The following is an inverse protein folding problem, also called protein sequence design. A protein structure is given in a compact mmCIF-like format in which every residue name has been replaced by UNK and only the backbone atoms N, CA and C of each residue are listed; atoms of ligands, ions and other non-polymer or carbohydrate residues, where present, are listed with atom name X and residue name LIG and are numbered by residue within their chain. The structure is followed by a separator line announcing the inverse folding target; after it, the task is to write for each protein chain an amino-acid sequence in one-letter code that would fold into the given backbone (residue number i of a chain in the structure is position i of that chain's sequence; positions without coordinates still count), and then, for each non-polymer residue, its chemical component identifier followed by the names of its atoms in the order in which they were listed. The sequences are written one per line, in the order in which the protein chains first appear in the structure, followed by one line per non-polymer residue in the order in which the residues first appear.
data_IF_974223937247
#
_entry.id   IF_974223937247
#
_cell.length_a   1.000
_cell.length_b   1.000
_cell.length_c   1.000
_cell.angle_alpha   90.00
_cell.angle_beta   90.00
_cell.angle_gamma   90.00
#
_symmetry.space_group_name_H-M   'P 1'
#
loop_
_entity.id
_entity.type
_entity.pdbx_description
1 polymer ?
#
# COMPACT_ATOMS: atom_id res chain seq x y z
N UNK A 1 18.56 26.92 -26.62
CA UNK A 1 19.57 26.53 -25.71
C UNK A 1 19.17 24.73 -25.23
N UNK A 2 19.68 23.96 -25.60
CA UNK A 2 19.14 23.06 -24.93
C UNK A 2 19.38 22.21 -23.82
N UNK A 3 18.79 22.46 -22.90
CA UNK A 3 18.57 21.80 -21.50
C UNK A 3 18.66 20.20 -20.99
N UNK A 4 18.62 19.51 -22.30
CA UNK A 4 18.77 18.23 -21.93
C UNK A 4 20.01 17.70 -21.56
N UNK A 5 20.88 17.77 -20.45
CA UNK A 5 21.73 17.05 -20.08
C UNK A 5 21.65 15.47 -20.00
N UNK A 6 21.91 14.55 -21.18
CA UNK A 6 22.20 13.22 -20.95
C UNK A 6 22.73 12.46 -19.82
N UNK A 7 22.07 11.79 -18.88
CA UNK A 7 22.51 11.63 -18.05
C UNK A 7 23.66 10.19 -17.90
N UNK A 8 24.18 10.15 -17.56
CA UNK A 8 25.72 8.97 -18.01
C UNK A 8 24.96 7.80 -16.95
N UNK A 9 25.31 6.61 -16.94
CA UNK A 9 25.16 5.59 -16.28
C UNK A 9 25.96 5.65 -14.92
N UNK A 10 27.13 6.32 -15.25
CA UNK A 10 27.74 7.25 -13.86
C UNK A 10 26.95 7.78 -12.89
N UNK A 11 26.37 8.95 -13.78
CA UNK A 11 25.18 9.68 -13.15
C UNK A 11 24.12 9.10 -12.19
N UNK A 12 23.42 7.90 -13.02
CA UNK A 12 22.71 7.13 -12.39
C UNK A 12 23.24 6.74 -11.12
N UNK A 13 24.11 5.48 -11.56
CA UNK A 13 24.76 4.53 -10.28
C UNK A 13 25.32 6.23 -8.69
N UNK A 14 25.28 7.07 -9.28
CA UNK A 14 25.92 7.82 -8.31
C UNK A 14 24.98 8.26 -7.49
N UNK A 15 23.27 8.75 -8.12
CA UNK A 15 22.15 8.89 -7.68
C UNK A 15 21.82 7.74 -7.05
N UNK A 16 21.47 6.57 -7.14
CA UNK A 16 21.06 5.48 -7.10
C UNK A 16 22.26 5.09 -5.34
N UNK A 17 23.58 5.47 -5.26
CA UNK A 17 24.46 5.18 -4.13
C UNK A 17 23.45 6.28 -2.98
N UNK A 18 23.72 6.75 -3.45
CA UNK A 18 23.28 8.77 -2.68
C UNK A 18 21.54 8.34 -1.73
N UNK A 19 20.50 7.49 -2.77
CA UNK A 19 19.19 7.46 -2.27
C UNK A 19 19.14 6.63 -1.29
N UNK A 20 19.95 5.81 -0.93
CA UNK A 20 19.97 4.51 0.17
C UNK A 20 20.78 5.24 1.54
N UNK A 21 21.23 6.95 1.83
CA UNK A 21 21.50 7.52 3.00
C UNK A 21 20.32 8.30 2.87
N UNK A 22 19.48 8.54 1.88
CA UNK A 22 18.18 9.03 2.59
C UNK A 22 17.21 9.13 3.39
N UNK A 23 16.66 10.05 4.33
CA UNK A 23 15.38 9.62 5.19
C UNK A 23 14.12 10.35 4.60
N UNK A 24 13.08 9.79 4.00
CA UNK A 24 12.01 10.46 3.94
C UNK A 24 10.49 9.95 4.63
N UNK A 25 10.00 11.15 4.58
CA UNK A 25 9.03 11.09 5.37
C UNK A 25 7.68 10.67 4.50
N UNK A 26 6.59 10.40 4.36
CA UNK A 26 5.38 10.14 3.68
C UNK A 26 4.33 10.00 4.33
N UNK A 27 3.41 11.14 3.66
CA UNK A 27 2.26 11.79 4.91
C UNK A 27 1.20 11.46 3.80
N UNK A 28 -0.10 11.05 4.19
CA UNK A 28 -0.66 11.30 3.58
C UNK A 28 -2.09 9.94 3.60
N UNK A 29 -3.02 9.87 2.55
CA UNK A 29 -4.35 8.23 2.91
C UNK A 29 -3.24 7.03 2.54
N UNK A 30 -3.83 6.67 3.50
CA UNK A 30 -2.86 5.06 3.45
C UNK A 30 -4.13 3.95 3.42
N UNK A 31 -4.21 3.44 1.87
CA UNK A 31 -5.38 2.55 2.42
C UNK A 31 -4.81 0.93 1.88
N UNK A 32 -6.22 0.09 1.49
CA UNK A 32 -5.69 -1.11 0.54
C UNK A 32 -6.09 -1.55 -0.22
N UNK A 33 -5.86 -1.89 -1.63
CA UNK A 33 -6.45 -2.42 -2.78
C UNK A 33 -6.34 -3.83 -2.56
N UNK A 34 -7.82 -3.81 -2.33
CA UNK A 34 -8.13 -5.67 -1.55
C UNK A 34 -8.78 -5.84 -3.34
N UNK A 35 -8.35 -7.07 -4.04
CA UNK A 35 -8.80 -7.65 -5.47
C UNK A 35 -9.36 -9.11 -4.76
N UNK A 36 -10.95 -9.32 -5.47
CA UNK A 36 -11.69 -10.19 -4.85
C UNK A 36 -11.88 -11.43 -6.03
N UNK A 37 -11.60 -12.24 -6.15
CA UNK A 37 -11.91 -13.07 -7.83
C UNK A 37 -12.62 -14.25 -7.25
N UNK A 38 -13.75 -13.53 -8.04
CA UNK A 38 -15.42 -14.30 -7.88
C UNK A 38 -15.14 -15.35 -8.88
N UNK A 39 -16.04 -16.42 -8.33
CA UNK A 39 -16.37 -17.66 -9.39
C UNK A 39 -17.63 -17.48 -9.76
N UNK A 40 -17.97 -17.13 -11.27
CA UNK A 40 -19.14 -16.94 -11.58
C UNK A 40 -19.89 -17.74 -11.84
N UNK A 41 -19.72 -19.49 -11.98
CA UNK A 41 -20.37 -20.57 -12.47
C UNK A 41 -20.90 -20.50 -10.54
N UNK A 42 -20.76 -20.30 -9.33
CA UNK A 42 -21.81 -20.07 -8.31
C UNK A 42 -22.33 -19.09 -8.41
N UNK A 43 -23.76 -19.29 -9.00
CA UNK A 43 -24.63 -17.80 -8.52
C UNK A 43 -25.73 -18.86 -7.17
N UNK A 44 -25.87 -18.42 -6.08
CA UNK A 44 -26.41 -18.43 -5.09
C UNK A 44 -27.31 -16.99 -4.77
N UNK A 45 -28.32 -17.31 -3.90
CA UNK A 45 -28.89 -16.49 -3.08
C UNK A 45 -28.59 -16.46 -2.09
N UNK A 46 -28.66 -15.46 -1.28
CA UNK A 46 -28.92 -15.58 0.58
C UNK A 46 -29.94 -15.64 0.64
N UNK A 47 -30.11 -16.59 1.93
CA UNK A 47 -31.85 -17.38 2.53
C UNK A 47 -32.43 -16.31 3.14
N UNK A 48 -31.23 -15.59 3.78
CA UNK A 48 -32.04 -14.14 4.92
C UNK A 48 -31.99 -12.81 4.19
N UNK A 49 -31.28 -12.76 3.04
CA UNK A 49 -31.66 -11.49 2.66
C UNK A 49 -32.50 -11.79 0.88
N UNK A 50 -32.43 -12.51 0.40
CA UNK A 50 -32.92 -12.51 -1.30
C UNK A 50 -31.20 -11.99 -2.31
N UNK A 51 -30.21 -11.76 -1.68
CA UNK A 51 -29.40 -11.04 -2.64
C UNK A 51 -27.89 -11.65 -3.02
N UNK A 52 -27.63 -11.50 -3.94
CA UNK A 52 -26.39 -12.28 -4.58
C UNK A 52 -25.19 -12.67 -3.86
N UNK A 53 -24.98 -14.01 -3.51
CA UNK A 53 -23.87 -14.38 -3.24
C UNK A 53 -22.78 -14.60 -3.80
N UNK A 54 -21.84 -14.12 -3.75
CA UNK A 54 -20.53 -14.28 -4.45
C UNK A 54 -19.58 -15.05 -3.89
N UNK A 55 -18.78 -16.18 -4.78
CA UNK A 55 -18.32 -17.38 -4.21
C UNK A 55 -16.52 -16.53 -4.53
N UNK A 56 -16.04 -16.01 -3.57
CA UNK A 56 -14.56 -15.03 -3.44
C UNK A 56 -13.94 -16.57 -3.34
N UNK A 57 -13.19 -17.04 -4.53
CA UNK A 57 -12.13 -18.32 -4.20
C UNK A 57 -10.58 -17.40 -4.11
N UNK A 58 -10.21 -16.62 -4.43
CA UNK A 58 -9.13 -16.10 -4.20
C UNK A 58 -9.08 -14.31 -3.74
N UNK A 59 -8.36 -14.16 -2.59
CA UNK A 59 -8.08 -12.23 -2.47
C UNK A 59 -6.45 -12.30 -2.75
N UNK A 60 -6.38 -11.17 -2.97
CA UNK A 60 -4.90 -10.48 -3.12
C UNK A 60 -5.14 -8.59 -2.41
N UNK A 61 -4.41 -8.44 -1.93
CA UNK A 61 -4.26 -6.92 -0.96
C UNK A 61 -2.85 -6.31 -1.17
N UNK A 62 -2.95 -4.92 -1.86
CA UNK A 62 -1.82 -4.25 -2.51
C UNK A 62 -1.90 -3.06 -1.57
N UNK A 63 -0.52 -2.78 -1.05
CA UNK A 63 -0.59 -1.42 -0.46
C UNK A 63 -1.16 -0.01 -1.62
N UNK A 64 -2.71 0.22 -1.17
CA UNK A 64 -2.80 2.06 -2.10
C UNK A 64 -2.48 3.29 -1.76
N UNK A 65 -2.63 4.05 -2.15
CA UNK A 65 -2.38 5.61 -1.86
C UNK A 65 -1.22 5.75 -1.62
N UNK A 66 -0.82 6.56 -0.31
CA UNK A 66 0.65 6.88 0.30
C UNK A 66 1.09 5.24 0.83
N UNK A 67 0.63 4.37 1.20
CA UNK A 67 1.63 3.43 0.76
C UNK A 67 2.07 2.44 -0.11
N UNK A 68 1.42 2.42 -1.34
CA UNK A 68 1.96 2.21 -3.00
C UNK A 68 3.34 3.13 -3.03
N UNK A 69 3.15 4.82 -2.22
CA UNK A 69 4.84 5.28 -2.48
C UNK A 69 5.50 5.01 -2.03
N UNK A 70 5.17 4.61 -0.51
CA UNK A 70 6.39 3.69 0.13
C UNK A 70 6.92 2.69 0.13
N UNK A 71 6.17 2.16 -0.87
CA UNK A 71 6.28 0.59 -1.41
C UNK A 71 7.51 1.25 -2.93
N UNK A 72 6.96 2.07 -3.49
CA UNK A 72 8.24 2.62 -4.58
C UNK A 72 9.39 3.25 -4.13
N UNK A 73 9.25 3.79 -3.42
CA UNK A 73 10.53 4.31 -2.68
C UNK A 73 10.95 3.07 -2.26
N UNK A 74 10.96 2.09 -1.03
CA UNK A 74 11.74 1.12 -0.96
C UNK A 74 12.14 0.33 -1.79
N UNK A 75 11.51 0.35 -2.75
CA UNK A 75 12.03 -0.78 -4.40
C UNK A 75 13.14 0.18 -5.18
N UNK A 76 13.06 1.51 -4.76
CA UNK A 76 14.38 2.15 -5.20
C UNK A 76 15.31 2.28 -4.15
N UNK A 77 15.46 1.92 -3.30
CA UNK A 77 16.31 1.89 -2.55
C UNK A 77 16.74 2.57 -1.01
N UNK A 78 15.60 3.77 -1.34
CA UNK A 78 15.28 4.36 -0.09
C UNK A 78 15.85 3.99 1.25
N UNK A 79 16.81 4.15 1.88
CA UNK A 79 17.43 3.65 3.13
C UNK A 79 16.29 3.74 4.27
N UNK A 80 15.36 4.87 4.56
CA UNK A 80 14.62 4.93 5.68
C UNK A 80 13.65 5.83 5.46
N UNK A 81 12.55 5.16 5.63
CA UNK A 81 11.14 5.47 5.09
C UNK A 81 10.13 5.70 6.54
N UNK A 82 10.05 6.84 6.56
CA UNK A 82 9.18 7.26 7.78
C UNK A 82 7.52 7.45 7.03
N UNK A 83 6.61 6.81 8.04
CA UNK A 83 5.50 6.86 7.44
C UNK A 83 4.52 7.43 8.47
N UNK A 84 3.31 8.59 8.02
CA UNK A 84 2.44 8.95 8.88
C UNK A 84 1.12 8.99 8.35
N UNK A 85 0.06 8.80 8.79
CA UNK A 85 -1.21 8.42 8.66
C UNK A 85 -1.84 7.68 9.19
N UNK A 86 -3.47 7.80 9.16
CA UNK A 86 -4.53 7.30 9.54
C UNK A 86 -4.69 5.82 9.45
N UNK A 87 -4.70 4.81 10.11
CA UNK A 87 -5.77 3.01 9.80
C UNK A 87 -6.51 2.90 10.65
N UNK A 88 -7.59 2.16 10.44
CA UNK A 88 -8.52 1.44 11.51
C UNK A 88 -7.56 0.38 11.82
N UNK A 89 -8.21 0.00 12.88
CA UNK A 89 -8.19 -1.07 13.94
C UNK A 89 -9.28 -2.30 13.44
N UNK A 90 -9.06 -2.48 12.27
CA UNK A 90 -9.53 -3.08 11.65
C UNK A 90 -9.05 -4.85 10.63
N UNK A 91 -9.70 -5.74 10.04
CA UNK A 91 -8.24 -6.62 9.53
C UNK A 91 -7.85 -6.17 8.15
N UNK A 92 -8.27 -4.68 7.68
CA UNK A 92 -7.23 -4.32 6.25
C UNK A 92 -6.54 -3.61 6.68
N UNK A 93 -6.58 -2.44 7.56
CA UNK A 93 -5.36 -1.67 8.72
C UNK A 93 -4.26 -2.76 9.37
N UNK A 94 -5.22 -3.88 9.78
CA UNK A 94 -3.81 -5.11 10.30
C UNK A 94 -3.02 -5.73 9.03
N UNK A 95 -3.48 -5.86 8.07
CA UNK A 95 -3.02 -6.39 6.64
C UNK A 95 -2.06 -5.34 5.68
N UNK A 96 -2.54 -4.12 6.64
CA UNK A 96 -1.77 -2.91 5.46
C UNK A 96 -0.27 -2.91 6.41
N UNK A 97 -0.32 -2.75 7.51
CA UNK A 97 0.52 -2.45 8.63
C UNK A 97 1.46 -3.67 8.72
N UNK A 98 0.90 -5.35 8.08
CA UNK A 98 2.02 -6.11 7.70
C UNK A 98 2.92 -6.08 6.88
N UNK A 99 2.10 -5.43 5.23
CA UNK A 99 2.82 -5.47 4.68
C UNK A 99 3.60 -4.32 4.67
N UNK A 100 3.55 -3.35 5.33
CA UNK A 100 4.58 -1.96 5.32
C UNK A 100 5.90 -2.91 6.68
N UNK A 101 5.74 -3.38 7.21
CA UNK A 101 6.76 -3.82 7.72
C UNK A 101 7.66 -4.75 7.49
N UNK A 102 7.01 -5.54 6.43
CA UNK A 102 7.71 -6.32 5.52
C UNK A 102 8.62 -5.50 4.49
N UNK A 103 8.65 -4.53 3.49
CA UNK A 103 9.28 -3.75 3.46
C UNK A 103 10.24 -2.66 4.16
N UNK A 104 10.30 -3.34 5.53
CA UNK A 104 11.24 -2.48 6.62
C UNK A 104 11.12 -1.05 6.59
N UNK A 105 9.50 -0.65 6.12
CA UNK A 105 9.54 0.74 6.61
C UNK A 105 9.26 1.30 8.32
N UNK A 106 9.55 2.56 8.79
CA UNK A 106 9.00 2.94 9.98
C UNK A 106 7.51 3.31 9.88
N UNK A 107 6.52 2.48 10.60
CA UNK A 107 5.43 2.98 10.86
C UNK A 107 4.76 3.33 12.27
N UNK A 108 5.87 3.35 13.21
CA UNK A 108 6.32 3.93 14.59
C UNK A 108 4.74 5.43 14.54
N UNK A 109 4.60 5.90 13.23
CA UNK A 109 3.85 7.59 13.33
C UNK A 109 2.40 6.87 12.66
N UNK A 110 2.23 5.61 12.22
CA UNK A 110 0.84 5.41 11.48
C UNK A 110 -0.12 4.71 12.50
N UNK A 111 -1.07 6.20 12.80
CA UNK A 111 -1.89 5.87 13.90
C UNK A 111 -3.30 4.89 13.65
N UNK A 112 -3.25 4.32 14.60
CA UNK A 112 -4.22 3.24 14.91
C UNK A 112 -5.41 3.73 15.49
N UNK A 113 -6.66 3.90 14.79
CA UNK A 113 -7.60 4.94 15.02
C UNK A 113 -8.76 3.25 16.02
N UNK A 114 -9.03 3.77 17.40
CA UNK A 114 -10.01 2.09 17.39
C UNK A 114 -11.49 2.65 17.48
N UNK A 115 -11.81 4.08 16.93
CA UNK A 115 -13.24 3.90 17.22
C UNK A 115 -13.66 4.96 15.49
N UNK A 116 -14.69 4.31 15.01
CA UNK A 116 -15.17 5.39 14.41
C UNK A 116 -14.41 5.53 12.99
N UNK A 117 -13.61 4.52 12.67
CA UNK A 117 -12.11 4.88 11.42
C UNK A 117 -12.09 3.53 11.07
N UNK A 118 -12.41 3.17 9.89
CA UNK A 118 -12.20 1.69 8.97
C UNK A 118 -11.04 2.22 7.91
N UNK A 119 -9.96 1.56 7.80
CA UNK A 119 -9.14 1.34 7.25
C UNK A 119 -9.74 1.67 5.56
N UNK A 120 -9.44 2.76 4.78
CA UNK A 120 -9.94 2.68 3.15
C UNK A 120 -9.47 1.62 3.08
N UNK A 121 -10.59 1.24 2.10
CA UNK A 121 -10.36 -0.10 0.99
C UNK A 121 -11.14 0.02 -0.06
N UNK A 122 -10.21 -0.61 -1.15
CA UNK A 122 -10.97 -0.25 -2.61
C UNK A 122 -11.05 -1.76 -2.85
N UNK A 123 -12.01 -2.62 -3.29
CA UNK A 123 -12.51 -3.46 -3.22
C UNK A 123 -12.88 -3.46 -4.93
N UNK A 124 -12.03 -4.72 -5.62
CA UNK A 124 -12.54 -4.51 -7.02
C UNK A 124 -11.95 -6.41 -7.53
#
# INVERSE_FOLDING_TARGET
MNIYHKLSINDLKDVFSKIKSKKVAVIGDFCLDAYWFINSNFNALSLETGLSVNHVEKQHYFPGGAANIVNNLKSLGVGNVDVYGVIGNDPFGNELSRQLNQINCNIKNLLIQNFDWNTHTYSK
#
